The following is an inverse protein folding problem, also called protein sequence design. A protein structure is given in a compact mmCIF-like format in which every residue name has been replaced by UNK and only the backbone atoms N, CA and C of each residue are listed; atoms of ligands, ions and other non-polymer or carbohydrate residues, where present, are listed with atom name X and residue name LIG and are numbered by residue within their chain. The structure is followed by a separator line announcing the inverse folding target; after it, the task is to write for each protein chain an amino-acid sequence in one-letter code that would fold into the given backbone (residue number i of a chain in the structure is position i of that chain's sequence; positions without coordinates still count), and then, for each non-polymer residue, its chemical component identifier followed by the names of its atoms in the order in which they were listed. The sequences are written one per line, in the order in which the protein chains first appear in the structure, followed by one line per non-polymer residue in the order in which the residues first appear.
data_IF_679848780697
#
_entry.id   IF_679848780697
#
_cell.length_a   1.000
_cell.length_b   1.000
_cell.length_c   1.000
_cell.angle_alpha   90.00
_cell.angle_beta   90.00
_cell.angle_gamma   90.00
#
_symmetry.space_group_name_H-M   'P 1'
#
loop_
_entity.id
_entity.type
_entity.pdbx_description
1 polymer ?
#
# COMPACT_ATOMS: atom_id res chain seq x y z
N UNK A 1 -11.25 23.05 40.48
CA UNK A 1 -11.60 21.42 40.77
C UNK A 1 -12.30 21.10 39.45
N UNK A 2 -11.99 21.42 37.85
CA UNK A 2 -11.89 19.39 37.17
C UNK A 2 -11.58 19.72 36.16
N UNK A 3 -10.75 18.67 35.43
CA UNK A 3 -9.73 18.01 34.67
C UNK A 3 -9.59 18.13 33.32
N UNK A 4 -8.42 18.81 32.82
CA UNK A 4 -8.16 18.28 31.64
C UNK A 4 -8.84 16.95 31.29
N UNK A 5 -9.52 17.94 29.74
CA UNK A 5 -9.72 16.86 28.47
C UNK A 5 -8.72 17.69 27.19
N UNK A 6 -7.92 16.81 26.65
CA UNK A 6 -7.57 17.11 25.84
C UNK A 6 -7.77 16.40 24.27
N UNK A 7 -8.57 16.99 23.72
CA UNK A 7 -10.02 16.79 22.38
C UNK A 7 -8.28 16.14 21.18
N UNK A 8 -8.65 14.98 21.43
CA UNK A 8 -7.12 14.50 20.42
C UNK A 8 -8.07 14.37 19.28
N UNK A 9 -7.94 15.12 18.17
CA UNK A 9 -8.07 15.20 17.05
C UNK A 9 -7.59 14.90 15.98
N UNK A 10 -7.74 13.38 15.91
CA UNK A 10 -6.93 12.66 15.04
C UNK A 10 -6.95 13.28 13.64
N UNK A 11 -6.32 13.69 12.71
CA UNK A 11 -6.32 14.57 11.52
C UNK A 11 -6.62 13.37 10.43
N UNK A 12 -7.32 13.95 9.53
CA UNK A 12 -7.63 12.81 8.61
C UNK A 12 -6.27 12.18 7.99
N UNK A 13 -4.97 13.03 7.77
CA UNK A 13 -3.77 13.07 7.50
C UNK A 13 -3.13 11.43 7.99
N UNK A 14 -3.68 11.53 9.12
CA UNK A 14 -2.73 10.39 9.88
C UNK A 14 -3.45 8.67 9.89
N UNK A 15 -4.64 8.84 8.99
CA UNK A 15 -5.13 7.53 8.78
C UNK A 15 -5.20 7.68 7.63
N UNK A 16 -4.76 8.58 6.47
CA UNK A 16 -4.31 7.98 4.78
C UNK A 16 -2.75 7.65 5.16
N UNK A 17 -2.35 7.64 6.28
CA UNK A 17 -0.81 7.64 6.00
C UNK A 17 -0.66 6.58 7.03
N UNK A 18 -1.91 5.97 7.86
CA UNK A 18 -1.46 4.51 8.21
C UNK A 18 -1.81 3.45 7.67
N UNK A 19 -3.16 3.79 6.42
CA UNK A 19 -3.52 3.35 5.33
C UNK A 19 -1.83 2.98 4.28
N UNK A 20 -1.18 3.98 4.40
CA UNK A 20 0.06 4.26 3.43
C UNK A 20 0.84 3.06 4.20
N UNK A 21 1.07 2.30 5.24
CA UNK A 21 1.80 2.06 5.82
C UNK A 21 1.61 0.35 5.68
N UNK A 22 0.77 -0.13 5.36
CA UNK A 22 0.31 -1.89 5.04
C UNK A 22 1.40 -2.41 4.22
N UNK A 23 2.02 -3.39 4.65
CA UNK A 23 3.33 -4.02 3.71
C UNK A 23 2.96 -3.52 2.44
N UNK A 24 3.71 -3.31 2.13
CA UNK A 24 4.48 -2.45 0.78
C UNK A 24 3.18 -3.69 -0.53
N UNK A 25 3.43 -4.91 -0.41
CA UNK A 25 3.13 -5.82 -0.85
C UNK A 25 1.34 -6.02 -0.72
N UNK A 26 0.91 -5.97 0.44
CA UNK A 26 -0.82 -5.84 0.12
C UNK A 26 -1.36 -4.39 -0.84
N UNK A 27 -0.67 -3.42 0.02
CA UNK A 27 -1.11 -2.49 -1.18
C UNK A 27 -0.65 -2.79 -2.71
N UNK A 28 0.31 -2.89 -3.26
CA UNK A 28 0.53 -3.62 -4.42
C UNK A 28 -0.24 -4.63 -4.89
N UNK A 29 -0.90 -5.02 -4.01
CA UNK A 29 -1.69 -6.47 -4.67
C UNK A 29 -3.25 -5.80 -4.57
N UNK A 30 -3.86 -4.70 -3.57
CA UNK A 30 -4.87 -3.97 -3.70
C UNK A 30 -5.07 -3.21 -5.21
N UNK A 31 -4.11 -2.01 -5.58
CA UNK A 31 -3.44 -1.60 -6.61
C UNK A 31 -3.98 -2.54 -8.20
N UNK A 32 -3.27 -3.83 -7.86
CA UNK A 32 -3.45 -4.85 -8.77
C UNK A 32 -4.54 -5.36 -9.21
N UNK A 33 -5.51 -5.66 -8.06
CA UNK A 33 -6.88 -6.26 -8.01
C UNK A 33 -7.82 -5.08 -8.72
N UNK A 34 -7.42 -4.11 -8.25
CA UNK A 34 -8.35 -2.92 -8.95
C UNK A 34 -7.81 -2.33 -10.34
N UNK A 35 -6.82 -2.44 -10.67
CA UNK A 35 -6.60 -2.01 -12.06
C UNK A 35 -6.45 -3.54 -13.43
N UNK A 36 -6.70 -4.46 -12.74
CA UNK A 36 -6.19 -5.74 -13.57
C UNK A 36 -7.53 -6.54 -13.35
N UNK A 37 -8.39 -5.87 -11.66
CA UNK A 37 -10.13 -6.87 -12.09
C UNK A 37 -9.89 -8.15 -11.68
N UNK A 38 -8.61 -8.67 -10.80
CA UNK A 38 -8.10 -10.00 -10.49
C UNK A 38 -8.14 -10.04 -9.02
N UNK A 39 -8.37 -11.51 -8.55
CA UNK A 39 -8.62 -11.76 -7.42
C UNK A 39 -6.93 -11.56 -6.65
N UNK A 40 -7.10 -11.50 -4.95
CA UNK A 40 -5.68 -11.47 -4.40
C UNK A 40 -4.93 -12.15 -4.39
N UNK A 41 -5.19 -13.58 -4.83
CA UNK A 41 -3.97 -14.28 -5.45
C UNK A 41 -3.24 -14.54 -6.48
N UNK A 42 -4.61 -14.21 -7.40
CA UNK A 42 -4.01 -13.70 -8.73
C UNK A 42 -3.22 -12.95 -8.87
N UNK A 43 -3.40 -11.85 -8.05
CA UNK A 43 -2.19 -10.28 -8.11
C UNK A 43 -1.02 -10.23 -7.13
N UNK A 44 -1.45 -11.34 -6.14
CA UNK A 44 0.26 -11.82 -5.44
C UNK A 44 0.81 -12.63 -6.66
N UNK A 45 0.70 -13.71 -7.06
CA UNK A 45 1.11 -14.48 -8.07
C UNK A 45 2.18 -13.42 -9.24
N UNK A 46 1.16 -12.37 -9.66
CA UNK A 46 1.75 -11.40 -10.58
C UNK A 46 2.60 -10.87 -9.78
N UNK A 47 3.19 -10.38 -8.73
CA UNK A 47 4.07 -9.57 -8.12
C UNK A 47 4.88 -10.74 -7.85
N UNK A 48 4.88 -12.31 -7.51
CA UNK A 48 6.06 -13.02 -7.62
C UNK A 48 6.39 -13.09 -8.92
N UNK A 49 5.55 -13.54 -10.01
CA UNK A 49 6.11 -13.24 -10.95
C UNK A 49 7.23 -12.42 -11.77
N UNK A 50 6.58 -10.86 -11.51
CA UNK A 50 7.44 -9.53 -11.30
C UNK A 50 9.00 -9.73 -10.75
N UNK A 51 8.82 -10.39 -9.41
CA UNK A 51 9.83 -10.42 -8.46
C UNK A 51 11.30 -11.07 -9.01
N UNK A 52 10.92 -12.52 -9.68
CA UNK A 52 10.98 -13.52 -10.31
C UNK A 52 12.05 -13.09 -11.87
N UNK A 53 11.01 -12.69 -12.10
CA UNK A 53 12.20 -11.82 -13.99
C UNK A 53 12.90 -10.60 -13.52
N UNK A 54 12.26 -9.97 -12.28
CA UNK A 54 13.34 -8.46 -12.28
C UNK A 54 14.47 -9.57 -11.12
N UNK A 55 14.57 -10.38 -10.79
CA UNK A 55 15.26 -10.45 -9.85
C UNK A 55 15.57 -9.85 -8.52
N UNK A 56 14.89 -9.26 -8.54
CA UNK A 56 14.50 -8.37 -6.89
C UNK A 56 13.56 -8.98 -6.06
N UNK A 57 13.79 -8.70 -4.69
CA UNK A 57 13.11 -9.09 -3.70
C UNK A 57 11.41 -8.47 -3.50
N UNK A 58 10.26 -9.25 -3.58
CA UNK A 58 9.28 -9.13 -3.52
C UNK A 58 8.87 -7.94 -2.88
N UNK A 59 9.20 -7.60 -2.15
CA UNK A 59 9.43 -6.28 -1.02
C UNK A 59 9.73 -5.29 -2.06
N UNK A 60 10.28 -5.31 -2.53
CA UNK A 60 11.33 -3.67 -3.21
C UNK A 60 10.55 -3.83 -4.65
N UNK A 61 9.68 -4.88 -5.12
CA UNK A 61 9.27 -5.00 -6.60
C UNK A 61 7.41 -4.00 -5.95
N UNK A 62 7.20 -4.58 -5.20
CA UNK A 62 6.05 -4.07 -4.05
C UNK A 62 5.84 -2.77 -3.64
N UNK A 63 7.20 -1.98 -3.43
CA UNK A 63 7.02 -0.94 -2.84
C UNK A 63 7.53 0.30 -4.35
N UNK A 64 8.44 -0.03 -5.48
CA UNK A 64 8.17 0.35 -7.06
C UNK A 64 6.83 0.90 -7.23
N UNK A 65 6.26 -0.25 -7.22
CA UNK A 65 4.85 -0.23 -7.74
C UNK A 65 4.15 0.69 -7.32
N UNK A 66 3.92 0.73 -5.80
CA UNK A 66 3.34 1.91 -5.20
C UNK A 66 3.55 3.04 -5.22
N UNK A 67 5.29 3.24 -5.70
CA UNK A 67 5.75 4.22 -5.51
C UNK A 67 5.16 4.96 -6.72
N UNK A 68 5.42 4.06 -7.96
CA UNK A 68 5.39 4.70 -9.13
C UNK A 68 3.95 4.96 -9.21
N UNK A 69 2.42 4.21 -9.40
CA UNK A 69 1.29 4.71 -8.80
C UNK A 69 1.20 6.37 -7.94
N UNK A 70 1.56 6.66 -7.27
CA UNK A 70 1.43 7.51 -6.21
C UNK A 70 2.20 8.65 -6.69
N UNK A 71 2.62 8.39 -7.85
CA UNK A 71 3.24 9.74 -8.21
C UNK A 71 2.34 9.94 -9.32
N UNK A 72 1.83 9.37 -10.08
CA UNK A 72 0.75 8.82 -11.16
C UNK A 72 -0.29 10.26 -10.87
N UNK A 73 -1.10 10.14 -9.46
CA UNK A 73 -1.91 10.34 -8.87
C UNK A 73 -1.92 11.47 -8.18
N UNK A 74 -0.49 12.30 -8.17
CA UNK A 74 -0.17 13.78 -7.90
C UNK A 74 -0.65 14.98 -8.91
#
# INVERSE_FOLDING_TARGET
MNASHPQHSVLPDDVRTALGRRAPIEQAKGMLMATHSISADAAFALLIQLSQRSNRKLRDVAQDLVDEVSREHR
#
